data_IF_409673237249
#
_entry.id   IF_409673237249
#
_cell.length_a   1.000
_cell.length_b   1.000
_cell.length_c   1.000
_cell.angle_alpha   90.00
_cell.angle_beta   90.00
_cell.angle_gamma   90.00
#
_symmetry.space_group_name_H-M   'P 1'
#
loop_
_entity.id
_entity.type
_entity.pdbx_description
1 polymer ?
#
# COMPACT_ATOMS: atom_id res chain seq x y z
N UNK A 1 -3.32 20.40 -31.58
CA UNK A 1 -2.34 19.82 -30.65
C UNK A 1 -2.96 20.26 -29.03
N UNK A 2 -3.53 18.79 -28.68
CA UNK A 2 -5.01 18.60 -27.56
C UNK A 2 -4.34 18.89 -26.45
N UNK A 3 -3.99 20.17 -25.82
CA UNK A 3 -3.59 20.59 -24.75
C UNK A 3 -4.23 19.65 -23.61
N UNK A 4 -4.88 18.72 -23.54
CA UNK A 4 -5.71 17.92 -22.36
C UNK A 4 -4.73 16.48 -22.45
N UNK A 5 -3.80 16.18 -23.49
CA UNK A 5 -3.04 14.81 -22.75
C UNK A 5 -1.79 15.07 -22.00
N UNK A 6 -1.20 16.94 -21.76
CA UNK A 6 -0.27 17.11 -21.14
C UNK A 6 -0.44 17.50 -19.67
N UNK A 7 -1.83 17.05 -19.20
CA UNK A 7 -1.91 17.77 -18.05
C UNK A 7 -1.16 16.36 -16.64
N UNK A 8 -0.36 16.72 -16.21
CA UNK A 8 0.03 15.93 -14.92
C UNK A 8 -1.09 15.33 -14.37
N UNK A 9 -2.07 15.50 -13.77
CA UNK A 9 -2.95 15.13 -12.98
C UNK A 9 -3.44 14.08 -13.65
N UNK A 10 -3.87 14.34 -14.89
CA UNK A 10 -4.37 13.38 -15.84
C UNK A 10 -3.51 11.98 -16.35
N UNK A 11 -2.16 12.70 -16.61
CA UNK A 11 -0.95 11.57 -16.45
C UNK A 11 -0.65 10.86 -15.15
N UNK A 12 -1.00 11.30 -13.81
CA UNK A 12 -0.76 10.12 -12.99
C UNK A 12 -2.17 9.06 -12.80
N UNK A 13 -2.91 8.54 -13.62
CA UNK A 13 -4.02 8.18 -13.46
C UNK A 13 -3.89 6.61 -14.31
N UNK A 14 -2.92 6.58 -15.22
CA UNK A 14 -2.37 5.55 -16.26
C UNK A 14 -1.39 5.32 -16.07
N UNK A 15 -0.88 3.82 -16.50
CA UNK A 15 0.08 3.13 -16.45
C UNK A 15 0.97 4.21 -17.08
N UNK A 16 0.67 3.95 -18.58
CA UNK A 16 1.41 5.23 -19.49
C UNK A 16 1.64 6.43 -19.99
N UNK A 17 0.89 6.83 -18.50
CA UNK A 17 1.07 8.43 -17.95
C UNK A 17 1.65 8.06 -16.96
N UNK A 18 1.76 7.15 -15.64
CA UNK A 18 2.79 7.35 -14.75
C UNK A 18 3.92 7.09 -15.37
N UNK A 19 4.57 6.34 -16.33
CA UNK A 19 5.69 6.41 -16.70
C UNK A 19 6.17 7.74 -17.69
N UNK A 20 5.45 8.13 -18.15
CA UNK A 20 5.82 9.59 -18.56
C UNK A 20 6.24 10.71 -17.78
N UNK A 21 5.48 10.63 -16.47
CA UNK A 21 5.31 11.58 -15.56
C UNK A 21 7.06 10.97 -15.23
N UNK A 22 7.86 10.01 -15.07
CA UNK A 22 8.69 9.39 -14.19
C UNK A 22 9.71 9.60 -15.19
N UNK A 23 9.47 9.69 -17.05
CA UNK A 23 10.67 10.52 -17.71
C UNK A 23 10.74 11.98 -17.51
N UNK A 24 9.90 12.98 -17.58
CA UNK A 24 10.01 13.98 -17.26
C UNK A 24 10.62 14.18 -15.64
N UNK A 25 10.12 13.39 -14.77
CA UNK A 25 10.91 13.85 -13.54
C UNK A 25 12.55 14.14 -13.42
N UNK A 26 12.72 12.49 -14.43
CA UNK A 26 14.00 12.74 -14.76
C UNK A 26 14.77 13.95 -15.79
N UNK A 27 13.99 14.22 -16.28
CA UNK A 27 14.47 15.59 -17.19
C UNK A 27 14.29 16.88 -15.73
N UNK A 28 13.97 16.70 -14.72
CA UNK A 28 14.07 17.83 -13.64
C UNK A 28 12.97 18.44 -13.69
N UNK A 29 11.58 18.01 -14.03
CA UNK A 29 10.20 18.75 -14.02
C UNK A 29 9.72 18.60 -12.81
N UNK A 30 9.42 19.65 -12.27
CA UNK A 30 8.88 19.77 -10.58
C UNK A 30 7.66 19.39 -10.91
N UNK A 31 6.58 19.91 -11.37
CA UNK A 31 5.10 20.23 -12.09
C UNK A 31 5.26 18.31 -12.00
N UNK A 32 5.18 18.03 -12.77
CA UNK A 32 5.26 16.17 -13.05
C UNK A 32 5.69 15.42 -11.77
N UNK A 33 6.33 15.89 -10.96
CA UNK A 33 6.82 15.55 -9.62
C UNK A 33 5.67 15.56 -8.61
N UNK A 34 5.26 17.10 -8.59
CA UNK A 34 3.96 17.02 -7.69
C UNK A 34 2.26 16.18 -8.29
N UNK A 35 2.78 16.11 -9.28
CA UNK A 35 1.78 15.20 -9.97
C UNK A 35 1.68 13.77 -9.18
N UNK A 36 2.82 13.34 -9.59
CA UNK A 36 3.25 11.93 -8.78
C UNK A 36 2.77 12.07 -7.26
N UNK A 37 3.63 12.97 -6.63
CA UNK A 37 3.65 13.15 -4.82
C UNK A 37 2.22 13.10 -4.79
N UNK A 38 1.00 13.87 -5.03
CA UNK A 38 -0.25 14.15 -4.62
C UNK A 38 -0.71 12.55 -4.96
N UNK A 39 -0.55 11.83 -6.44
CA UNK A 39 -1.33 10.42 -6.59
C UNK A 39 -0.65 9.63 -5.71
N UNK A 40 0.13 9.63 -4.88
CA UNK A 40 1.22 8.32 -4.22
C UNK A 40 1.55 8.39 -2.59
N UNK A 41 1.43 9.55 -2.37
CA UNK A 41 1.09 10.08 -1.11
C UNK A 41 0.02 9.55 -0.49
N UNK A 42 -1.23 9.62 -0.48
CA UNK A 42 -2.51 8.92 0.04
C UNK A 42 -2.06 7.08 -0.39
N UNK A 43 -1.66 7.12 -1.33
CA UNK A 43 -1.68 5.45 -1.51
C UNK A 43 -0.74 4.63 -0.85
N UNK A 44 0.81 5.30 -0.34
CA UNK A 44 1.71 4.94 0.30
C UNK A 44 1.30 4.78 1.64
N UNK A 45 0.60 6.30 2.11
CA UNK A 45 0.08 6.32 3.78
C UNK A 45 -0.45 4.59 4.04
N UNK A 46 -1.58 4.70 3.07
CA UNK A 46 -2.39 3.50 3.28
C UNK A 46 -2.07 2.06 3.69
N UNK A 47 -0.70 2.02 2.54
CA UNK A 47 -0.25 0.69 2.50
C UNK A 47 0.85 1.12 3.91
N UNK A 48 1.22 2.03 4.19
CA UNK A 48 2.46 1.67 5.75
C UNK A 48 1.81 1.74 6.93
N UNK A 49 0.38 2.52 6.60
CA UNK A 49 -0.25 2.11 8.12
C UNK A 49 -0.86 1.10 8.57
N UNK A 50 -1.18 0.09 7.95
CA UNK A 50 -0.39 -1.50 7.91
C UNK A 50 0.38 -2.67 7.93
N UNK A 51 1.42 -1.20 7.98
CA UNK A 51 2.85 -2.43 8.62
C UNK A 51 2.94 -1.56 9.96
N UNK A 52 2.91 -0.28 10.40
CA UNK A 52 2.87 0.15 11.44
C UNK A 52 2.41 1.46 12.19
N UNK A 53 2.52 1.66 13.22
CA UNK A 53 1.11 2.26 13.70
C UNK A 53 1.81 3.86 13.99
N UNK A 54 2.77 3.63 13.94
CA UNK A 54 4.06 5.23 13.88
C UNK A 54 3.05 6.17 12.96
N UNK A 55 2.49 7.11 13.18
CA UNK A 55 1.95 7.99 12.21
C UNK A 55 3.72 8.73 11.48
N UNK A 56 4.14 9.38 12.34
CA UNK A 56 5.54 9.62 12.31
C UNK A 56 6.23 9.31 11.17
N UNK A 57 6.69 8.41 11.76
CA UNK A 57 7.73 6.53 10.89
C UNK A 57 6.65 6.67 9.39
N UNK A 58 5.38 6.27 9.22
CA UNK A 58 4.90 6.62 8.18
C UNK A 58 5.08 7.77 6.81
N UNK A 59 5.14 9.16 7.92
CA UNK A 59 5.20 10.23 6.92
C UNK A 59 6.25 10.41 6.84
N UNK A 60 7.63 9.95 7.45
CA UNK A 60 9.40 9.81 7.41
C UNK A 60 9.33 8.62 6.09
N UNK A 61 8.90 7.56 6.04
CA UNK A 61 8.81 6.65 5.06
C UNK A 61 8.44 7.39 3.96
N UNK A 62 7.05 7.55 3.85
CA UNK A 62 6.84 8.25 2.72
C UNK A 62 7.25 9.03 2.01
N UNK A 63 7.71 10.08 2.66
CA UNK A 63 8.47 11.31 2.10
C UNK A 63 9.98 10.80 1.77
N UNK A 64 10.49 10.46 2.23
CA UNK A 64 12.03 9.88 2.18
C UNK A 64 11.79 8.68 0.76
N UNK A 65 10.67 8.13 0.44
CA UNK A 65 10.25 7.41 -0.56
C UNK A 65 10.35 8.07 -1.85
N UNK A 66 9.73 9.16 -1.86
CA UNK A 66 9.05 9.91 -3.23
C UNK A 66 10.23 10.81 -2.96
N UNK A 67 11.12 10.96 -1.96
CA UNK A 67 12.32 11.77 -2.25
C UNK A 67 13.30 11.00 -3.26
N UNK A 68 13.04 9.83 -2.89
CA UNK A 68 13.91 8.74 -3.61
C UNK A 68 13.77 8.16 -4.83
N UNK A 69 11.80 8.63 -5.54
CA UNK A 69 11.94 8.39 -6.69
C UNK A 69 12.30 9.97 -7.25
N UNK A 70 12.41 10.86 -6.81
CA UNK A 70 12.91 11.95 -7.36
C UNK A 70 14.35 11.56 -7.76
N UNK A 71 15.13 11.51 -6.84
CA UNK A 71 16.52 11.55 -7.05
C UNK A 71 16.78 9.82 -7.87
N UNK A 72 16.25 9.30 -8.20
CA UNK A 72 16.30 7.87 -9.06
C UNK A 72 15.24 7.84 -10.42
N UNK A 73 14.54 8.99 -10.85
CA UNK A 73 13.73 9.04 -11.99
C UNK A 73 14.53 8.50 -13.15
N UNK A 74 15.47 9.19 -13.43
CA UNK A 74 16.61 8.50 -14.61
C UNK A 74 17.14 6.96 -14.33
N UNK A 75 17.01 5.85 -13.30
CA UNK A 75 17.13 4.71 -13.11
C UNK A 75 16.18 3.73 -13.20
N UNK A 76 15.28 4.25 -13.80
CA UNK A 76 13.34 3.96 -13.92
C UNK A 76 13.72 3.36 -15.51
N UNK A 77 13.85 1.98 -15.85
CA UNK A 77 14.14 1.64 -17.20
C UNK A 77 12.97 0.89 -17.99
N UNK A 78 11.88 0.84 -17.12
CA UNK A 78 10.02 0.39 -17.81
C UNK A 78 10.03 -0.88 -17.67
N UNK A 79 11.19 -1.98 -16.74
CA UNK A 79 11.20 -3.61 -16.74
C UNK A 79 9.75 -3.86 -15.93
N UNK A 80 9.48 -2.80 -14.79
CA UNK A 80 7.99 -3.32 -14.58
C UNK A 80 7.25 -1.74 -14.42
N UNK A 81 5.85 -1.81 -13.99
CA UNK A 81 4.92 -0.75 -13.46
C UNK A 81 5.78 0.30 -12.85
N UNK A 82 5.64 1.49 -13.01
CA UNK A 82 5.58 2.88 -11.73
C UNK A 82 5.36 2.29 -10.47
N UNK A 83 3.79 1.87 -10.22
CA UNK A 83 3.70 1.66 -9.02
C UNK A 83 4.21 0.51 -8.50
N UNK A 84 4.77 -0.68 -9.10
CA UNK A 84 5.93 -1.69 -8.20
C UNK A 84 6.83 -0.98 -7.77
N UNK A 85 7.53 -0.07 -9.02
CA UNK A 85 8.88 0.49 -8.77
C UNK A 85 8.85 0.96 -7.11
N UNK A 86 7.55 2.15 -6.93
CA UNK A 86 7.82 3.17 -5.96
C UNK A 86 6.87 2.08 -4.63
N UNK A 87 6.25 1.04 -4.75
CA UNK A 87 6.18 0.26 -3.38
C UNK A 87 7.18 -0.76 -3.35
N UNK A 88 8.09 -1.35 -4.15
CA UNK A 88 9.43 -1.34 -3.71
C UNK A 88 10.33 -0.50 -2.99
N UNK A 89 10.69 0.74 -3.38
CA UNK A 89 11.10 1.11 -2.45
C UNK A 89 10.75 1.61 -1.12
N UNK A 90 9.08 2.04 -1.71
CA UNK A 90 8.48 1.99 0.31
C UNK A 90 8.76 0.80 1.02
N UNK A 91 8.47 -0.47 0.35
CA UNK A 91 8.30 -1.91 0.87
C UNK A 91 10.22 -1.83 2.23
N UNK A 92 10.42 -2.00 1.59
CA UNK A 92 12.11 -2.27 1.69
C UNK A 92 12.49 -1.06 2.73
N UNK A 93 12.27 0.18 2.87
CA UNK A 93 12.35 1.61 3.56
C UNK A 93 11.59 0.79 4.86
N UNK A 94 10.35 0.29 4.64
CA UNK A 94 9.16 0.40 5.66
C UNK A 94 10.35 -1.41 6.63
N UNK A 95 10.54 -1.78 6.04
CA UNK A 95 11.48 -3.30 6.67
C UNK A 95 12.37 -3.11 7.40
N UNK A 96 13.21 -1.96 6.76
CA UNK A 96 14.42 -1.23 7.44
C UNK A 96 14.44 -0.58 8.98
N UNK A 97 13.23 -0.48 8.49
CA UNK A 97 13.11 1.60 9.81
C UNK A 97 12.47 0.12 11.11
N UNK A 98 11.56 -1.05 10.73
CA UNK A 98 11.30 -1.55 11.36
C UNK A 98 11.61 -2.82 12.16
N UNK A 99 12.92 -3.06 11.66
CA UNK A 99 13.80 -3.84 12.07
C UNK A 99 14.74 -2.73 12.78
N UNK A 100 14.74 -1.58 12.99
CA UNK A 100 15.71 -1.18 13.60
C UNK A 100 15.24 -0.06 15.22
N UNK A 101 13.95 -0.61 15.14
CA UNK A 101 13.12 -0.20 16.39
C UNK A 101 12.59 -1.07 17.12
N UNK A 102 12.69 -2.52 16.72
CA UNK A 102 13.01 -3.87 17.31
C UNK A 102 11.20 -3.51 17.62
N UNK A 103 10.55 -2.48 17.32
CA UNK A 103 8.93 -2.72 17.54
C UNK A 103 8.48 -4.24 17.25
N UNK A 104 7.62 -4.72 18.05
CA UNK A 104 6.47 -5.83 17.80
C UNK A 104 6.00 -5.70 16.62
N UNK A 105 5.85 -5.79 15.45
CA UNK A 105 4.57 -5.81 14.33
C UNK A 105 3.53 -6.03 14.69
N UNK A 106 2.73 -5.02 15.55
CA UNK A 106 1.34 -5.17 15.95
C UNK A 106 0.65 -4.36 15.47
N UNK A 107 0.26 -4.43 14.51
CA UNK A 107 -0.43 -3.28 13.36
C UNK A 107 -1.91 -3.83 14.19
N UNK A 108 -2.07 -2.81 15.52
CA UNK A 108 -3.83 -2.82 15.82
C UNK A 108 -4.72 -1.96 14.98
N UNK A 109 -5.75 -1.90 14.74
CA UNK A 109 -6.85 -0.92 14.32
C UNK A 109 -6.24 0.02 15.30
N UNK A 110 -6.38 1.28 13.87
CA UNK A 110 -6.89 2.31 14.14
C UNK A 110 -8.36 2.60 14.64
N UNK A 111 -8.43 2.85 15.52
CA UNK A 111 -9.94 3.34 15.88
C UNK A 111 -10.11 4.79 15.49
N UNK A 112 -10.74 4.18 14.00
CA UNK A 112 -11.05 5.85 14.02
C UNK A 112 -12.11 6.09 14.52
N UNK A 113 -12.18 7.52 14.77
CA UNK A 113 -13.14 8.32 15.59
C UNK A 113 -14.45 8.57 14.92
N UNK A 114 -15.35 8.48 15.73
CA UNK A 114 -16.99 9.00 15.53
C UNK A 114 -17.60 7.88 14.56
N UNK A 115 -18.00 7.30 15.79
CA UNK A 115 -19.83 6.14 15.22
C UNK A 115 -20.85 7.52 15.22
N UNK A 116 -20.58 8.10 14.45
CA UNK A 116 -22.09 9.40 13.68
C UNK A 116 -23.10 8.29 14.80
N UNK A 117 -24.16 8.51 15.53
CA UNK A 117 -25.39 8.10 16.07
C UNK A 117 -26.27 7.69 14.85
N UNK A 118 -26.31 8.66 13.85
CA UNK A 118 -27.19 8.77 12.79
C UNK A 118 -27.39 8.20 11.47
N UNK A 119 -26.55 7.13 11.46
CA UNK A 119 -25.94 6.66 10.01
C UNK A 119 -26.35 5.20 10.10
N UNK A 120 -27.45 4.46 8.75
CA UNK A 120 -28.04 3.58 8.59
C UNK A 120 -27.57 2.15 8.71
N UNK A 121 -28.53 1.22 9.49
CA UNK A 121 -28.01 -0.48 9.73
C UNK A 121 -27.25 -0.84 8.86
N UNK A 122 -26.80 -0.48 7.81
CA UNK A 122 -26.50 -1.23 6.70
C UNK A 122 -24.79 -0.80 6.39
N UNK A 123 -24.60 1.02 6.98
CA UNK A 123 -23.44 1.21 7.00
C UNK A 123 -22.52 0.77 8.24
N UNK A 124 -23.50 0.20 9.38
CA UNK A 124 -23.14 0.40 10.82
C UNK A 124 -22.36 -1.32 10.49
N UNK A 125 -23.39 -1.97 10.06
CA UNK A 125 -22.43 -3.63 10.01
C UNK A 125 -21.50 -3.50 8.94
N UNK A 126 -21.52 -2.52 7.30
CA UNK A 126 -20.15 -2.62 6.57
C UNK A 126 -18.73 -2.21 7.53
N UNK A 127 -19.20 -1.44 8.24
CA UNK A 127 -18.04 -0.75 9.38
C UNK A 127 -17.28 -1.85 10.39
N UNK A 128 -18.34 -2.56 10.76
CA UNK A 128 -18.25 -3.62 11.45
C UNK A 128 -17.14 -4.40 11.16
N UNK A 129 -17.56 -5.17 9.49
CA UNK A 129 -17.39 -5.83 8.86
C UNK A 129 -15.78 -5.46 8.65
N UNK A 130 -15.21 -4.20 7.93
CA UNK A 130 -14.05 -3.96 8.08
C UNK A 130 -13.18 -3.64 8.97
N UNK A 131 -13.80 -3.55 10.41
CA UNK A 131 -12.97 -3.46 11.69
C UNK A 131 -12.66 -4.86 11.71
N UNK A 132 -13.87 -5.82 11.41
CA UNK A 132 -13.09 -7.33 11.41
C UNK A 132 -11.99 -7.96 10.89
N UNK A 133 -12.33 -7.39 9.60
CA UNK A 133 -11.00 -7.64 8.47
C UNK A 133 -9.64 -7.30 8.94
N UNK A 134 -10.09 -5.81 9.20
CA UNK A 134 -8.55 -5.21 9.55
C UNK A 134 -8.12 -6.11 10.52
N UNK A 135 -8.79 -6.22 11.96
CA UNK A 135 -7.88 -6.81 12.81
C UNK A 135 -7.93 -8.16 12.64
N UNK A 136 -8.32 -9.28 11.63
CA UNK A 136 -8.07 -10.43 11.53
C UNK A 136 -6.64 -10.32 10.77
N UNK A 137 -6.98 -9.49 9.61
CA UNK A 137 -5.30 -8.97 9.17
C UNK A 137 -4.01 -8.82 9.76
N UNK A 138 -4.51 -7.85 10.85
CA UNK A 138 -3.45 -7.59 12.07
C UNK A 138 -2.65 -8.96 12.69
N UNK A 139 -3.52 -9.78 13.02
CA UNK A 139 -3.01 -11.29 13.08
C UNK A 139 -2.19 -11.81 12.55
N UNK A 140 -1.54 -11.64 11.14
CA UNK A 140 -0.98 -12.39 10.44
C UNK A 140 0.41 -11.96 10.59
N UNK A 141 1.18 -12.79 10.26
CA UNK A 141 2.53 -12.16 9.52
C UNK A 141 2.59 -11.37 9.28
N UNK A 142 3.68 -10.40 9.04
CA UNK A 142 3.84 -8.95 8.33
C UNK A 142 4.10 -9.41 6.69
N UNK A 143 4.62 -10.72 6.55
CA UNK A 143 4.77 -10.65 5.46
C UNK A 143 3.46 -11.56 4.43
N UNK A 144 2.82 -12.34 5.27
CA UNK A 144 1.42 -12.52 4.79
C UNK A 144 0.35 -11.45 4.64
N UNK A 145 0.48 -10.54 5.18
CA UNK A 145 -0.70 -9.85 5.69
C UNK A 145 0.06 -8.27 4.59
N UNK A 146 1.07 -8.10 4.30
CA UNK A 146 1.49 -7.37 3.12
C UNK A 146 1.11 -8.02 1.85
N UNK A 147 2.12 -9.05 1.54
CA UNK A 147 1.31 -10.07 0.25
C UNK A 147 -0.66 -9.68 -0.38
N UNK A 148 -1.02 -9.87 1.06
CA UNK A 148 -2.56 -10.33 1.05
C UNK A 148 -3.30 -8.58 0.71
N UNK A 149 -2.53 -7.86 1.57
CA UNK A 149 -2.50 -5.95 1.16
C UNK A 149 -2.64 -5.47 -0.23
N UNK A 150 -1.14 -6.25 -0.58
CA UNK A 150 -0.98 -5.31 -2.38
C UNK A 150 -2.03 -5.82 -3.03
N UNK A 151 -2.22 -7.24 -2.99
CA UNK A 151 -3.45 -7.87 -3.71
C UNK A 151 -4.86 -7.17 -3.99
N UNK A 152 -5.38 -7.06 -2.58
CA UNK A 152 -6.63 -6.77 -1.77
C UNK A 152 -6.81 -4.90 -2.52
N UNK A 153 -6.00 -4.51 -1.59
CA UNK A 153 -5.90 -2.69 -2.02
C UNK A 153 -5.42 -2.06 -3.02
N UNK A 154 -4.56 -2.53 -4.10
CA UNK A 154 -3.67 -2.40 -4.79
C UNK A 154 -3.61 -3.08 -6.15
N UNK A 155 -4.75 -3.97 -6.43
CA UNK A 155 -4.70 -4.78 -7.77
C UNK A 155 -3.67 -5.58 -8.04
N UNK A 156 -2.47 -5.68 -7.08
CA UNK A 156 -1.09 -5.84 -7.54
C UNK A 156 -1.20 -7.30 -8.07
N UNK A 157 -0.70 -8.05 -9.29
CA UNK A 157 -0.50 -9.60 -9.97
C UNK A 157 0.59 -10.03 -8.61
N UNK A 158 0.78 -11.32 -8.56
CA UNK A 158 1.75 -11.78 -7.59
C UNK A 158 2.61 -11.95 -8.00
N UNK A 159 3.11 -11.34 -9.57
CA UNK A 159 4.92 -11.00 -9.92
C UNK A 159 5.13 -9.83 -9.55
N UNK A 160 4.25 -9.06 -9.56
CA UNK A 160 4.21 -7.78 -9.02
C UNK A 160 5.32 -7.30 -7.46
N UNK A 161 3.72 -8.49 -7.14
CA UNK A 161 3.80 -8.37 -5.60
C UNK A 161 5.70 -9.00 -5.29
N UNK A 162 5.73 -10.41 -5.59
CA UNK A 162 7.02 -10.59 -5.59
C UNK A 162 8.17 -9.71 -6.09
N UNK A 163 8.17 -8.87 -7.22
CA UNK A 163 8.77 -8.02 -7.42
C UNK A 163 9.26 -7.10 -5.87
N UNK A 164 8.01 -6.41 -5.65
CA UNK A 164 8.13 -5.47 -4.61
C UNK A 164 8.72 -6.44 -3.27
N UNK A 165 8.30 -7.35 -3.02
CA UNK A 165 8.64 -8.16 -1.40
C UNK A 165 10.46 -8.82 -1.98
N UNK A 166 10.74 -8.44 -3.28
CA UNK A 166 12.15 -8.89 -3.47
C UNK A 166 12.03 -10.79 -2.81
N UNK A 167 10.89 -11.44 -3.37
CA UNK A 167 11.41 -13.12 -3.54
C UNK A 167 10.40 -13.64 -4.99
N UNK A 168 10.59 -14.90 -4.60
CA UNK A 168 10.10 -15.74 -5.91
C UNK A 168 8.75 -15.98 -5.60
N UNK A 169 7.88 -15.86 -7.06
CA UNK A 169 6.67 -16.05 -7.08
C UNK A 169 5.79 -17.07 -6.08
N UNK A 170 5.98 -17.96 -6.27
CA UNK A 170 6.16 -19.01 -5.61
C UNK A 170 5.85 -18.79 -4.34
N UNK A 171 6.64 -18.12 -3.59
CA UNK A 171 6.67 -18.01 -2.48
C UNK A 171 6.09 -17.10 -1.67
N UNK A 172 5.12 -15.89 -2.87
CA UNK A 172 4.32 -15.25 -2.61
C UNK A 172 2.40 -15.74 -2.87
N UNK A 173 2.22 -16.59 -3.55
CA UNK A 173 1.58 -17.71 -3.88
C UNK A 173 1.21 -18.61 -2.44
N UNK A 174 2.33 -18.62 -1.76
CA UNK A 174 2.52 -19.59 -0.28
C UNK A 174 2.20 -18.65 0.96
N UNK A 175 2.55 -17.11 0.34
CA UNK A 175 2.39 -16.30 1.51
C UNK A 175 0.45 -16.03 2.06
N UNK A 176 0.02 -16.16 0.09
CA UNK A 176 -1.41 -15.85 0.13
C UNK A 176 -2.50 -16.81 0.56
N UNK A 177 -1.79 -17.86 0.28
CA UNK A 177 -2.91 -19.33 0.32
C UNK A 177 -2.77 -19.34 2.21
N UNK A 178 -1.56 -19.18 2.54
CA UNK A 178 -1.94 -19.04 4.52
C UNK A 178 -2.65 -17.72 4.88
N UNK A 179 -2.30 -17.01 4.74
CA UNK A 179 -3.32 -15.59 4.55
C UNK A 179 -4.76 -16.04 4.36
N UNK A 180 -4.37 -16.61 3.54
CA UNK A 180 -6.71 -16.72 3.14
C UNK A 180 -6.69 -17.83 4.34
N UNK A 181 -6.14 -18.82 4.26
CA UNK A 181 -6.62 -19.91 4.98
C UNK A 181 -6.85 -19.47 7.05
N UNK A 182 -5.90 -18.54 7.47
CA UNK A 182 -5.74 -17.78 8.82
C UNK A 182 -6.94 -16.88 8.82
N UNK A 183 -6.85 -16.16 7.67
CA UNK A 183 -8.12 -15.38 7.80
C UNK A 183 -9.91 -15.74 7.96
N UNK A 184 -10.14 -17.02 7.27
CA UNK A 184 -10.89 -17.82 6.92
C UNK A 184 -10.98 -18.24 8.51
N UNK A 185 -10.02 -18.75 8.97
CA UNK A 185 -10.69 -19.58 10.71
C UNK A 185 -10.93 -18.23 11.16
N UNK A 186 -9.67 -16.86 11.69
CA UNK A 186 -10.25 -15.90 12.30
C UNK A 186 -11.55 -15.07 12.15
N UNK A 187 -12.12 -15.17 10.78
CA UNK A 187 -13.30 -14.90 10.50
C UNK A 187 -14.33 -15.56 11.06
N UNK A 188 -14.37 -17.06 10.59
CA UNK A 188 -15.76 -18.35 10.84
C UNK A 188 -15.71 -17.48 12.75
N UNK A 189 -14.83 -17.71 13.16
CA UNK A 189 -14.41 -17.24 15.00
C UNK A 189 -15.29 -16.24 15.47
N UNK A 190 -15.33 -15.25 14.26
CA UNK A 190 -15.96 -13.94 15.02
C UNK A 190 -17.44 -13.82 14.35
N UNK A 191 -18.01 -15.11 13.62
CA UNK A 191 -19.25 -14.86 13.13
C UNK A 191 -19.95 -16.02 14.04
N UNK A 192 -19.39 -17.06 14.81
CA UNK A 192 -20.26 -17.74 15.43
C UNK A 192 -20.30 -17.24 17.17
N UNK A 193 -19.84 -16.18 17.72
CA UNK A 193 -20.06 -15.43 19.29
C UNK A 193 -21.07 -14.60 18.53
N UNK A 194 -22.12 -14.73 18.08
CA UNK A 194 -23.46 -14.15 17.64
C UNK A 194 -24.04 -14.74 18.64
N UNK A 195 -24.82 -13.72 19.94
CA UNK A 195 -25.60 -14.30 20.85
C UNK A 195 -26.91 -14.46 20.07
#
# INVERSE_FOLDING_TARGET
>A
MDSRTDDPALLARTAEGEACLVGRIAAGDRRAFEALYRAYFPRLGRFLQRMTRSSALIEEIVNDTLLAVWRKAGTFDGSSKVSTWIFAIAYRRACKALQAFDEPVDAGIDEREGVDADRPDWQFERLRLAHAVDAALAQLPLAQRTAFQLTLYHDMSQAEIADIMACPVNTIKTRLFHARKRLALLLDGQLEERP
#
